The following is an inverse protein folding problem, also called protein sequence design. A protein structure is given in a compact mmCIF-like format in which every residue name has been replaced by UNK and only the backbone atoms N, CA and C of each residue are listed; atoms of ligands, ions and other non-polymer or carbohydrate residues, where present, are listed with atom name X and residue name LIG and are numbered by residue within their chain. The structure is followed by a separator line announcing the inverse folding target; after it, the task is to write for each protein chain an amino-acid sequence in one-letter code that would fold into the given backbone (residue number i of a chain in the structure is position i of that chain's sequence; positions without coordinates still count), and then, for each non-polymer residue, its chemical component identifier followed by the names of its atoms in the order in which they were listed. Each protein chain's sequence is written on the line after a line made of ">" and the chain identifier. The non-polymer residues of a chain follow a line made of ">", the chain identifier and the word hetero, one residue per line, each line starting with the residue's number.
data_IF_846019501481
#
_entry.id   IF_846019501481
#
_cell.length_a   1.000
_cell.length_b   1.000
_cell.length_c   1.000
_cell.angle_alpha   90.00
_cell.angle_beta   90.00
_cell.angle_gamma   90.00
#
_symmetry.space_group_name_H-M   'P 1'
#
loop_
_entity.id
_entity.type
_entity.pdbx_description
1 polymer ?
#
# COMPACT_ATOMS: atom_id res chain seq x y z
N UNK A 1 -15.37 1.90 -1.30
CA UNK A 1 -14.81 1.65 0.24
C UNK A 1 -14.15 0.20 0.22
N UNK A 2 -13.36 0.15 0.89
CA UNK A 2 -13.27 -1.41 1.39
C UNK A 2 -14.51 -1.74 2.29
N UNK A 3 -14.72 -3.53 2.27
CA UNK A 3 -15.77 -3.64 3.38
C UNK A 3 -14.89 -4.81 3.79
N UNK A 4 -14.64 -4.02 5.32
CA UNK A 4 -13.86 -5.18 6.50
C UNK A 4 -14.64 -6.39 6.70
N UNK A 5 -16.16 -6.70 6.56
CA UNK A 5 -16.36 -8.06 6.80
C UNK A 5 -16.33 -9.01 5.43
N UNK A 6 -15.63 -8.50 4.33
CA UNK A 6 -15.81 -9.44 3.26
C UNK A 6 -14.43 -10.01 3.41
N UNK A 7 -13.89 -10.10 4.41
CA UNK A 7 -12.49 -11.02 4.39
C UNK A 7 -12.35 -11.78 5.46
N UNK A 8 -12.01 -13.29 5.00
CA UNK A 8 -11.70 -14.56 6.07
C UNK A 8 -11.13 -13.91 7.47
N UNK A 9 -11.74 -14.31 9.01
CA UNK A 9 -11.00 -14.07 9.74
C UNK A 9 -9.52 -15.34 9.59
N UNK A 10 -10.21 -15.92 9.17
CA UNK A 10 -8.51 -16.88 9.06
C UNK A 10 -7.39 -16.44 8.24
N UNK A 11 -7.85 -15.94 7.02
CA UNK A 11 -6.96 -15.39 5.96
C UNK A 11 -6.07 -14.28 6.64
N UNK A 12 -7.15 -13.27 7.11
CA UNK A 12 -6.78 -11.93 7.77
C UNK A 12 -5.15 -12.76 9.02
N UNK A 13 -5.83 -13.54 9.83
CA UNK A 13 -4.49 -14.10 11.04
C UNK A 13 -3.59 -14.69 10.66
N UNK A 14 -3.66 -15.28 9.20
CA UNK A 14 -2.64 -16.03 8.98
C UNK A 14 -1.49 -15.29 8.05
N UNK A 15 -2.20 -14.10 7.27
CA UNK A 15 -1.55 -13.45 6.46
C UNK A 15 -1.10 -12.01 6.81
N UNK A 16 -1.19 -11.75 7.84
CA UNK A 16 -1.15 -10.44 8.96
C UNK A 16 0.30 -9.57 8.39
N UNK A 17 0.93 -10.42 8.69
CA UNK A 17 2.56 -10.18 8.68
C UNK A 17 2.96 -9.70 7.22
N UNK A 18 2.71 -10.49 6.34
CA UNK A 18 3.13 -10.18 4.65
C UNK A 18 2.40 -9.62 4.40
N UNK A 19 0.93 -9.51 4.94
CA UNK A 19 0.13 -7.95 4.21
C UNK A 19 0.94 -6.72 4.77
N UNK A 20 1.64 -6.49 5.85
CA UNK A 20 2.19 -5.82 6.24
C UNK A 20 3.81 -5.06 5.84
N UNK A 21 3.95 -6.45 5.23
CA UNK A 21 5.58 -6.13 4.60
C UNK A 21 5.00 -5.70 3.08
N UNK A 22 3.79 -5.88 2.43
CA UNK A 22 3.52 -5.43 0.98
C UNK A 22 3.53 -3.84 0.92
N UNK A 23 3.46 -3.13 1.91
CA UNK A 23 4.13 -1.60 2.06
C UNK A 23 5.17 -1.37 1.77
N UNK A 24 5.97 -2.66 1.97
CA UNK A 24 7.63 -2.05 1.31
C UNK A 24 8.05 -2.95 0.25
N UNK A 25 7.55 -3.95 0.34
CA UNK A 25 7.32 -4.20 -0.83
C UNK A 25 5.97 -5.29 -1.27
N UNK A 26 5.54 -4.30 -2.36
CA UNK A 26 4.09 -4.93 -2.34
C UNK A 26 4.04 -6.15 -3.41
N UNK A 27 4.83 -6.89 -3.97
CA UNK A 27 4.83 -7.79 -4.66
C UNK A 27 5.24 -9.40 -3.69
N UNK A 28 5.44 -9.35 -2.69
CA UNK A 28 5.66 -10.12 -1.98
C UNK A 28 4.26 -10.81 -0.91
N UNK A 29 3.18 -10.63 -1.38
CA UNK A 29 2.22 -11.12 -0.98
C UNK A 29 1.62 -11.93 -2.15
N UNK A 30 2.06 -11.57 -3.14
CA UNK A 30 1.57 -12.21 -4.73
C UNK A 30 2.42 -13.57 -4.72
N UNK A 31 3.64 -13.27 -4.01
CA UNK A 31 4.37 -14.74 -3.85
C UNK A 31 4.23 -15.65 -3.04
N UNK A 32 4.28 -15.00 -1.67
CA UNK A 32 4.17 -16.48 -0.25
C UNK A 32 2.33 -16.41 -0.33
N UNK A 33 1.75 -15.81 -0.80
CA UNK A 33 0.72 -16.32 -0.27
C UNK A 33 -0.90 -15.56 -1.63
N UNK A 34 -0.36 -16.27 -2.70
CA UNK A 34 -0.94 -15.16 -3.99
C UNK A 34 -3.11 -15.54 -4.01
N UNK A 35 -3.44 -16.62 -3.01
CA UNK A 35 -4.57 -17.04 -2.73
C UNK A 35 -5.45 -15.93 -1.46
N UNK A 36 -4.61 -15.48 -1.35
CA UNK A 36 -5.03 -14.62 0.10
C UNK A 36 -5.62 -13.32 -0.35
N UNK A 37 -6.87 -13.31 -0.05
CA UNK A 37 -7.82 -11.53 -0.54
C UNK A 37 -7.02 -10.45 -0.03
N UNK A 38 -7.12 -11.01 1.25
CA UNK A 38 -6.73 -9.83 2.53
C UNK A 38 -4.98 -9.55 2.04
N UNK A 39 -4.00 -10.22 1.90
CA UNK A 39 -3.07 -9.84 1.66
C UNK A 39 -2.81 -9.38 0.26
N UNK A 40 -3.90 -9.85 -1.03
CA UNK A 40 -3.53 -9.24 -2.20
C UNK A 40 -4.18 -8.01 -2.39
N UNK A 41 -5.24 -7.49 -1.28
CA UNK A 41 -5.58 -5.90 -0.86
C UNK A 41 -4.41 -5.22 -0.65
N UNK A 42 -3.71 -5.66 0.35
CA UNK A 42 -2.58 -4.32 0.65
C UNK A 42 -1.04 -4.66 -0.46
N UNK A 43 -1.38 -5.86 -0.74
CA UNK A 43 -0.29 -5.68 -2.12
C UNK A 43 -0.64 -4.46 -3.19
N UNK A 44 -2.08 -4.24 -3.29
CA UNK A 44 -2.41 -3.21 -4.24
C UNK A 44 -2.17 -2.35 -3.15
N UNK A 45 -2.38 -1.63 -2.88
CA UNK A 45 -2.34 -0.56 -1.43
C UNK A 45 -0.33 0.18 -2.18
N UNK A 46 0.19 -1.23 -1.54
CA UNK A 46 1.83 -0.57 -1.32
C UNK A 46 2.01 -1.00 -2.74
N UNK A 47 1.66 -1.35 -4.24
CA UNK A 47 2.15 -0.71 -5.57
C UNK A 47 1.50 0.42 -5.71
N UNK A 48 0.51 1.11 -4.75
CA UNK A 48 0.18 2.62 -5.28
C UNK A 48 1.14 3.79 -4.35
N UNK A 49 1.48 3.12 -3.36
CA UNK A 49 2.95 3.93 -2.69
C UNK A 49 4.31 3.93 -3.66
N UNK A 50 4.53 2.35 -4.25
CA UNK A 50 5.77 2.70 -5.04
C UNK A 50 5.68 3.30 -6.43
N UNK A 51 4.07 3.09 -6.86
CA UNK A 51 3.79 4.67 -8.15
C UNK A 51 4.01 5.89 -7.31
N UNK A 52 3.59 5.97 -6.81
CA UNK A 52 3.77 7.74 -5.69
C UNK A 52 5.30 7.80 -5.37
N UNK A 53 6.00 6.79 -5.60
CA UNK A 53 7.57 7.07 -4.67
C UNK A 53 8.39 6.97 -6.72
N UNK A 54 7.94 6.33 -7.27
CA UNK A 54 8.26 6.68 -8.39
C UNK A 54 7.88 8.07 -9.22
N UNK A 55 7.17 8.28 -9.35
CA UNK A 55 6.60 9.78 -9.46
C UNK A 55 7.63 10.28 -9.08
N UNK A 56 7.58 10.65 -7.67
CA UNK A 56 8.55 11.66 -6.89
C UNK A 56 9.67 11.44 -7.71
N UNK A 57 10.23 10.45 -7.96
CA UNK A 57 11.84 10.20 -8.21
C UNK A 57 11.48 11.02 -10.24
N UNK A 58 10.89 10.91 -10.64
CA UNK A 58 10.67 11.91 -12.03
C UNK A 58 10.37 13.17 -11.70
N UNK A 59 9.44 13.51 -10.56
CA UNK A 59 9.48 14.94 -10.58
C UNK A 59 10.79 15.86 -9.94
N UNK A 60 11.55 14.95 -9.81
CA UNK A 60 13.05 15.49 -9.08
C UNK A 60 13.86 16.37 -10.30
N UNK A 61 13.72 15.57 -11.66
CA UNK A 61 14.41 16.35 -12.69
C UNK A 61 14.14 17.86 -12.70
N UNK A 62 12.74 18.35 -12.07
CA UNK A 62 12.59 19.49 -13.01
C UNK A 62 13.04 20.59 -11.54
N UNK A 63 13.91 21.20 -11.77
CA UNK A 63 14.49 22.62 -11.27
C UNK A 63 13.65 23.15 -9.82
N UNK A 64 14.14 23.14 -8.73
CA UNK A 64 13.52 23.89 -8.19
C UNK A 64 12.34 23.56 -7.12
N UNK A 65 11.30 23.49 -8.23
CA UNK A 65 9.79 23.32 -8.17
C UNK A 65 10.04 21.68 -7.63
N UNK A 66 10.79 20.78 -8.26
CA UNK A 66 10.49 19.16 -8.63
C UNK A 66 11.29 18.77 -7.15
N UNK A 67 12.39 19.26 -6.31
CA UNK A 67 12.44 19.19 -5.05
C UNK A 67 11.84 19.35 -4.11
N UNK A 68 10.77 20.49 -4.15
CA UNK A 68 9.62 20.72 -3.02
C UNK A 68 8.52 19.85 -3.51
N UNK A 69 7.95 19.58 -4.84
CA UNK A 69 7.34 18.71 -4.96
C UNK A 69 7.29 17.06 -4.82
N UNK A 70 8.60 16.82 -4.99
CA UNK A 70 9.02 15.29 -4.65
C UNK A 70 9.26 15.17 -3.28
N UNK A 71 9.47 15.90 -2.39
CA UNK A 71 9.20 16.05 -0.52
C UNK A 71 8.36 15.74 -0.40
N UNK A 72 7.20 16.51 -0.66
CA UNK A 72 5.90 16.28 -0.42
C UNK A 72 5.28 14.78 -0.53
N UNK A 73 5.57 14.68 -1.95
CA UNK A 73 4.96 13.40 -2.32
C UNK A 73 5.47 12.30 -1.23
N UNK A 74 7.41 12.32 -1.00
CA UNK A 74 7.93 11.62 -0.30
C UNK A 74 7.35 10.95 1.03
N UNK A 75 7.19 12.52 1.74
CA UNK A 75 6.55 12.58 3.60
C UNK A 75 5.31 11.92 2.95
N UNK A 76 4.26 11.92 2.07
CA UNK A 76 2.98 11.43 1.89
C UNK A 76 3.16 9.77 1.30
N UNK A 77 3.95 9.06 1.23
CA UNK A 77 4.34 7.57 0.93
C UNK A 77 4.62 7.54 2.13
N UNK A 78 5.69 7.88 3.04
CA UNK A 78 5.64 7.05 4.09
C UNK A 78 4.74 7.43 4.99
N UNK A 79 3.65 8.68 5.13
CA UNK A 79 2.11 8.90 5.89
C UNK A 79 1.18 7.09 5.66
N UNK A 80 1.68 7.26 4.36
CA UNK A 80 0.50 6.01 3.53
C UNK A 80 1.09 4.91 4.02
N UNK A 81 2.40 4.25 3.99
CA UNK A 81 3.15 3.03 4.61
C UNK A 81 3.09 3.37 6.26
N UNK A 82 3.00 3.90 6.75
CA UNK A 82 2.82 3.87 8.23
C UNK A 82 1.48 3.60 8.51
N UNK A 83 0.17 3.86 7.90
CA UNK A 83 -0.99 3.98 7.84
C UNK A 83 -1.49 2.51 7.48
N UNK A 84 -1.14 1.92 6.68
CA UNK A 84 -1.11 0.66 5.93
C UNK A 84 -0.47 0.00 6.75
N UNK A 85 0.46 -0.05 7.38
CA UNK A 85 0.95 -1.37 8.06
C UNK A 85 0.07 -1.19 9.72
N UNK A 86 -0.29 -0.12 10.00
CA UNK A 86 -1.12 0.32 11.12
C UNK A 86 -2.31 -0.83 10.70
N UNK A 87 -3.32 -0.54 9.90
CA UNK A 87 -4.46 -1.00 9.63
C UNK A 87 -4.34 -2.28 9.39
N UNK A 88 -3.14 -3.03 8.86
CA UNK A 88 -2.62 -4.07 8.68
C UNK A 88 -2.83 -4.97 10.04
N UNK A 89 -2.09 -4.47 10.82
CA UNK A 89 -1.73 -4.82 12.12
C UNK A 89 -2.96 -4.95 12.82
N UNK A 90 -4.25 -3.70 12.78
CA UNK A 90 -5.15 -4.46 13.36
C UNK A 90 -6.04 -5.34 12.84
N UNK A 91 -5.57 -5.47 11.55
CA UNK A 91 -6.73 -7.21 10.38
C UNK A 91 -7.14 -6.27 9.63
N UNK A 92 -7.25 -4.81 9.70
CA UNK A 92 -8.61 -3.78 8.60
C UNK A 92 -8.40 -3.97 7.29
N UNK A 93 -8.93 -4.32 5.87
CA UNK A 93 -8.47 -3.92 4.68
C UNK A 93 -9.16 -2.37 4.45
N UNK A 94 -8.68 -1.54 5.54
CA UNK A 94 -8.99 -0.22 4.72
C UNK A 94 -8.07 0.34 3.54
N UNK A 95 -8.80 0.74 2.67
CA UNK A 95 -8.21 1.64 1.57
C UNK A 95 -7.27 2.87 1.89
N UNK A 96 -6.06 3.63 1.37
CA UNK A 96 -5.99 4.60 1.83
C UNK A 96 -6.23 5.49 1.41
N UNK A 97 -6.07 6.96 2.38
CA UNK A 97 -6.87 7.89 1.61
C UNK A 97 -6.48 8.21 0.20
N UNK A 98 -7.11 9.07 -0.28
CA UNK A 98 -7.13 9.55 -1.74
C UNK A 98 -6.74 8.39 -3.31
N UNK A 99 -5.60 7.11 -2.59
CA UNK A 99 -5.39 6.68 -3.77
C UNK A 99 -6.12 5.32 -3.66
N UNK A 100 -6.20 5.00 -2.33
CA UNK A 100 -6.77 3.40 -2.32
C UNK A 100 -7.64 2.73 -3.11
N UNK A 101 -8.71 3.81 -3.37
CA UNK A 101 -9.43 3.57 -4.78
C UNK A 101 -9.14 3.05 -5.55
N UNK A 102 -7.93 3.01 -6.36
CA UNK A 102 -7.81 2.53 -7.32
C UNK A 102 -7.03 0.72 -6.84
N UNK A 103 -7.76 0.13 -8.04
CA UNK A 103 -7.81 -0.84 -8.24
C UNK A 103 -6.29 -2.03 -9.14
N UNK A 104 -4.81 -1.58 -8.99
CA UNK A 104 -4.30 -2.16 -10.21
C UNK A 104 -4.36 -3.95 -9.93
N UNK A 105 -4.18 -4.33 -8.38
CA UNK A 105 -4.06 -5.88 -8.33
C UNK A 105 -5.56 -5.92 -7.69
N UNK A 106 -5.79 -7.01 -8.29
CA UNK A 106 -7.43 -7.32 -8.16
C UNK A 106 -7.39 -8.76 -7.51
#
# INVERSE_FOLDING_TARGET
>A
MADFNKYDPQDIEANKTVSMLAYLIFFLPLLVCPQSKFARFHANQGLLIWIMCFASAVIKIIPIIGGIVSSLIAIAALIFIILGMVNTNKGLAQELPVIGHLQIIK
#
